data_IF_125684494617
#
_entry.id   IF_125684494617
#
_cell.length_a   1.000
_cell.length_b   1.000
_cell.length_c   1.000
_cell.angle_alpha   90.00
_cell.angle_beta   90.00
_cell.angle_gamma   90.00
#
_symmetry.space_group_name_H-M   'P 1'
#
loop_
_entity.id
_entity.type
_entity.pdbx_description
1 polymer ?
#
# COMPACT_ATOMS: atom_id res chain seq x y z
N UNK A 1 -12.31 -13.61 -10.21
CA UNK A 1 -12.13 -14.83 -11.26
C UNK A 1 -13.45 -15.17 -11.17
N UNK A 2 -13.25 -15.83 -12.80
CA UNK A 2 -14.77 -16.65 -13.24
C UNK A 2 -14.52 -18.01 -13.64
N UNK A 3 -15.10 -19.17 -12.81
CA UNK A 3 -15.29 -20.14 -12.97
C UNK A 3 -16.66 -21.02 -13.78
N UNK A 4 -16.25 -22.04 -13.96
CA UNK A 4 -17.67 -22.59 -15.08
C UNK A 4 -18.25 -23.99 -13.97
N UNK A 5 -18.94 -24.42 -14.35
CA UNK A 5 -19.58 -25.74 -13.79
C UNK A 5 -18.52 -26.81 -12.54
N UNK A 6 -17.39 -26.84 -13.75
CA UNK A 6 -16.52 -27.89 -12.92
C UNK A 6 -14.93 -27.19 -12.46
N UNK A 7 -15.59 -25.95 -11.85
CA UNK A 7 -14.54 -25.46 -11.30
C UNK A 7 -13.00 -25.11 -12.27
N UNK A 8 -13.34 -24.69 -13.40
CA UNK A 8 -12.04 -24.59 -14.47
C UNK A 8 -12.07 -23.10 -14.46
N UNK A 9 -11.27 -22.51 -14.43
CA UNK A 9 -10.71 -20.91 -14.73
C UNK A 9 -11.50 -20.57 -16.25
N UNK A 10 -12.42 -19.76 -16.38
CA UNK A 10 -13.02 -18.98 -17.47
C UNK A 10 -12.24 -18.04 -17.53
N UNK A 11 -11.95 -17.28 -16.62
CA UNK A 11 -11.44 -15.68 -16.74
C UNK A 11 -11.47 -14.86 -15.72
N UNK A 12 -11.36 -13.61 -16.02
CA UNK A 12 -11.36 -12.81 -14.85
C UNK A 12 -12.62 -11.57 -14.79
N UNK A 13 -13.01 -11.20 -14.01
CA UNK A 13 -14.33 -10.19 -13.69
C UNK A 13 -13.50 -8.57 -13.30
N UNK A 14 -14.31 -7.54 -13.58
CA UNK A 14 -13.99 -6.40 -13.20
C UNK A 14 -13.06 -5.91 -14.02
N UNK A 15 -12.25 -4.41 -13.73
CA UNK A 15 -11.65 -3.99 -14.39
C UNK A 15 -10.06 -4.53 -14.11
N UNK A 16 -8.94 -4.73 -15.15
CA UNK A 16 -7.64 -5.44 -15.20
C UNK A 16 -6.89 -4.42 -14.31
N UNK A 17 -6.59 -5.06 -13.20
CA UNK A 17 -5.00 -4.32 -11.92
C UNK A 17 -3.80 -4.67 -12.72
N UNK A 18 -2.89 -3.95 -13.09
CA UNK A 18 -1.72 -4.15 -13.11
C UNK A 18 -0.57 -3.31 -12.76
N UNK A 19 0.12 -3.36 -13.35
CA UNK A 19 1.51 -2.47 -12.28
C UNK A 19 1.21 -0.75 -12.46
N UNK A 20 1.05 -0.88 -13.56
CA UNK A 20 0.61 1.00 -13.87
C UNK A 20 -0.58 1.47 -13.83
N UNK A 21 -1.93 0.70 -13.20
CA UNK A 21 -2.75 1.44 -13.13
C UNK A 21 -3.37 1.43 -11.56
N UNK A 22 -2.01 0.73 -10.46
CA UNK A 22 -2.56 1.14 -9.18
C UNK A 22 -3.05 2.61 -8.60
N UNK A 23 -4.21 2.68 -8.90
CA UNK A 23 -4.79 3.71 -7.96
C UNK A 23 -5.80 3.38 -6.98
N UNK A 24 -6.50 4.47 -6.43
CA UNK A 24 -7.46 4.25 -5.01
C UNK A 24 -8.63 3.98 -6.06
N UNK A 25 -9.02 4.11 -6.96
CA UNK A 25 -9.90 4.13 -7.69
C UNK A 25 -10.64 2.36 -7.58
N UNK A 26 -9.69 1.22 -7.31
CA UNK A 26 -10.29 -0.02 -6.69
C UNK A 26 -10.96 0.43 -5.43
N UNK A 27 -10.50 0.89 -4.40
CA UNK A 27 -11.04 0.87 -3.50
C UNK A 27 -12.51 2.08 -3.22
N UNK A 28 -12.38 3.14 -3.88
CA UNK A 28 -13.38 3.92 -4.28
C UNK A 28 -14.38 3.43 -4.33
N UNK A 29 -14.64 3.06 -5.62
CA UNK A 29 -15.80 1.95 -6.25
C UNK A 29 -16.29 0.80 -5.03
N UNK A 30 -15.50 1.01 -4.03
CA UNK A 30 -15.81 -0.63 -3.46
C UNK A 30 -17.20 -0.16 -2.18
N UNK A 31 -17.73 -1.31 -1.70
CA UNK A 31 -18.82 -1.03 -0.37
C UNK A 31 -17.52 -1.17 0.58
N UNK A 32 -16.87 -1.32 0.80
CA UNK A 32 -15.77 -1.18 1.71
C UNK A 32 -15.40 0.45 2.30
N UNK A 33 -15.46 1.07 1.24
CA UNK A 33 -14.55 2.69 1.50
C UNK A 33 -15.42 3.71 2.10
N UNK A 34 -16.51 3.31 1.63
CA UNK A 34 -17.81 4.24 1.96
C UNK A 34 -18.17 4.41 3.69
N UNK A 35 -17.50 3.63 4.19
CA UNK A 35 -17.72 3.60 5.65
C UNK A 35 -16.55 3.90 6.87
N UNK A 36 -15.08 4.23 6.04
CA UNK A 36 -13.86 4.27 6.85
C UNK A 36 -13.13 5.40 5.83
N UNK A 37 -13.22 6.63 6.33
CA UNK A 37 -12.39 7.68 5.64
C UNK A 37 -11.44 8.19 6.77
N UNK A 38 -10.80 7.16 6.64
CA UNK A 38 -9.53 7.76 7.09
C UNK A 38 -8.40 8.55 6.38
N UNK A 39 -7.76 9.40 7.10
CA UNK A 39 -6.91 10.40 6.05
C UNK A 39 -5.60 10.60 6.08
N UNK A 40 -5.41 9.60 7.59
CA UNK A 40 -3.77 9.15 7.57
C UNK A 40 -3.36 8.06 6.85
N UNK A 41 -2.68 7.73 6.07
CA UNK A 41 -2.00 6.76 5.30
C UNK A 41 -0.54 6.15 5.40
N UNK A 42 -0.50 4.81 6.03
CA UNK A 42 0.85 3.99 5.41
C UNK A 42 1.29 3.20 4.31
N UNK A 43 1.53 3.61 3.18
CA UNK A 43 1.99 3.01 1.92
C UNK A 43 2.84 2.17 2.06
N UNK A 44 2.57 0.68 1.94
CA UNK A 44 3.92 0.22 1.62
C UNK A 44 3.77 -0.80 0.15
N UNK A 45 5.13 -1.04 -0.60
CA UNK A 45 4.90 -1.04 -2.04
C UNK A 45 6.11 -1.62 -2.14
N UNK A 46 6.16 -2.10 -3.17
CA UNK A 46 7.68 -2.63 -3.96
C UNK A 46 8.19 -2.51 -5.74
N UNK A 47 7.23 -1.68 -6.03
CA UNK A 47 7.25 -1.58 -7.35
C UNK A 47 7.37 -0.10 -7.24
N UNK A 48 7.78 0.58 -8.29
CA UNK A 48 7.56 2.31 -8.71
C UNK A 48 5.83 2.44 -9.08
N UNK A 49 5.33 1.57 -9.00
CA UNK A 49 3.55 2.07 -9.78
C UNK A 49 3.15 2.06 -8.18
N UNK A 50 3.76 1.34 -7.33
CA UNK A 50 2.75 1.03 -5.91
C UNK A 50 2.60 2.67 -5.19
N UNK A 51 3.05 3.23 -5.35
CA UNK A 51 3.24 4.77 -4.95
C UNK A 51 1.89 5.73 -5.24
N UNK A 52 1.61 5.17 -6.14
CA UNK A 52 0.02 5.71 -6.52
C UNK A 52 -0.75 5.06 -6.37
N UNK A 53 -0.84 3.98 -5.47
CA UNK A 53 -1.76 3.24 -4.93
C UNK A 53 -3.30 4.16 -3.86
N UNK A 54 -2.28 5.42 -3.24
CA UNK A 54 -3.11 6.27 -2.81
C UNK A 54 -3.53 7.35 -3.41
N UNK A 55 -3.47 7.18 -5.17
CA UNK A 55 -4.11 8.15 -5.75
C UNK A 55 -5.36 8.60 -5.60
N UNK A 56 -6.30 9.52 -5.45
CA UNK A 56 -7.61 9.43 -5.36
C UNK A 56 -8.24 9.53 -4.36
N UNK A 57 -7.15 9.30 -2.88
CA UNK A 57 -7.71 9.27 -1.93
C UNK A 57 -7.77 10.74 -1.46
N UNK A 58 -8.60 10.92 -0.23
CA UNK A 58 -8.60 12.85 0.23
C UNK A 58 -7.54 12.35 1.59
N UNK A 59 -6.34 12.60 1.78
CA UNK A 59 -5.33 12.12 2.48
C UNK A 59 -4.84 13.27 3.01
N UNK A 60 -4.66 13.51 4.16
CA UNK A 60 -3.92 14.53 5.13
C UNK A 60 -2.45 14.50 5.58
N UNK A 61 -2.35 13.11 5.60
CA UNK A 61 -0.76 12.81 6.00
C UNK A 61 -0.57 11.47 5.02
N UNK A 62 0.36 10.92 4.85
CA UNK A 62 0.83 9.78 3.99
C UNK A 62 2.54 9.69 4.56
N UNK A 63 2.92 8.08 4.79
CA UNK A 63 4.09 8.40 4.68
C UNK A 63 4.31 6.54 3.55
N UNK A 64 5.08 6.79 3.02
CA UNK A 64 5.67 5.74 1.77
C UNK A 64 6.51 4.82 2.11
N UNK A 65 6.29 3.09 2.45
CA UNK A 65 7.75 2.75 2.69
C UNK A 65 7.48 1.86 1.59
N UNK A 66 8.71 1.32 0.99
CA UNK A 66 9.52 0.57 -0.16
C UNK A 66 10.20 -0.05 0.18
N UNK A 67 9.82 -1.46 -0.53
CA UNK A 67 10.58 -2.56 -0.17
C UNK A 67 11.20 -2.94 -1.93
N UNK A 68 12.38 -2.65 -1.45
CA UNK A 68 13.52 -2.73 -3.18
C UNK A 68 14.77 -4.34 -2.44
N UNK A 69 14.02 -5.30 -3.29
CA UNK A 69 15.06 -6.39 -2.94
C UNK A 69 15.51 -7.15 -4.45
N UNK A 70 15.13 -6.36 -5.53
CA UNK A 70 16.15 -6.79 -7.01
C UNK A 70 16.81 -5.32 -7.58
N UNK A 71 17.69 -5.65 -8.07
CA UNK A 71 18.45 -4.75 -8.95
C UNK A 71 18.66 -3.49 -7.60
N UNK A 72 18.86 -3.77 -6.28
CA UNK A 72 19.03 -3.11 -5.76
C UNK A 72 20.03 -1.26 -6.32
N UNK A 73 21.20 -1.36 -6.57
CA UNK A 73 22.08 -0.37 -7.17
C UNK A 73 21.46 0.17 -7.81
N UNK A 74 20.88 -0.24 -8.95
CA UNK A 74 20.22 0.57 -10.17
C UNK A 74 18.95 1.19 -10.00
N UNK A 75 18.23 0.51 -8.90
CA UNK A 75 16.67 1.26 -8.97
C UNK A 75 16.92 2.24 -7.47
N UNK A 76 18.10 2.14 -6.63
CA UNK A 76 17.85 3.02 -5.31
C UNK A 76 17.65 4.17 -5.31
N UNK A 77 18.15 4.88 -6.20
CA UNK A 77 17.88 6.88 -6.39
C UNK A 77 16.78 6.83 -6.56
N UNK A 78 16.17 6.13 -7.51
CA UNK A 78 14.54 6.56 -8.38
C UNK A 78 13.46 5.29 -6.75
N UNK A 79 13.97 5.08 -6.24
CA UNK A 79 12.96 4.24 -4.71
C UNK A 79 13.27 5.46 -3.96
N UNK A 80 14.35 5.91 -3.42
CA UNK A 80 14.32 7.08 -2.54
C UNK A 80 13.54 8.63 -3.01
N UNK A 81 13.52 8.48 -4.22
CA UNK A 81 13.00 9.76 -4.96
C UNK A 81 10.98 9.71 -4.63
N UNK A 82 10.82 8.27 -4.72
CA UNK A 82 9.50 7.84 -4.62
C UNK A 82 9.01 7.89 -3.73
N UNK A 83 10.09 7.06 -2.41
CA UNK A 83 9.48 6.41 -1.01
C UNK A 83 10.15 7.66 -0.27
N UNK A 84 9.54 7.61 0.84
CA UNK A 84 9.66 8.15 2.19
C UNK A 84 10.94 6.71 2.95
N UNK A 85 10.82 5.94 3.05
CA UNK A 85 11.72 5.15 3.20
C UNK A 85 11.43 3.88 2.09
N UNK A 86 12.85 3.20 2.34
CA UNK A 86 13.56 2.22 1.54
C UNK A 86 13.95 1.46 2.33
N UNK A 87 13.30 0.10 1.83
CA UNK A 87 13.73 -0.76 2.86
C UNK A 87 14.47 -2.12 1.47
N UNK A 88 15.69 -2.42 2.12
CA UNK A 88 16.62 -3.40 1.29
C UNK A 88 16.94 -4.33 1.50
N UNK A 89 17.70 -5.35 0.76
CA UNK A 89 18.23 -6.52 1.28
C UNK A 89 16.90 -7.33 1.83
N UNK A 90 15.81 -8.26 1.26
CA UNK A 90 14.59 -9.07 2.02
C UNK A 90 14.56 -8.42 3.03
N UNK A 91 14.40 -7.15 3.56
CA UNK A 91 14.00 -6.56 4.70
C UNK A 91 12.81 -6.97 5.38
N UNK A 92 12.35 -7.26 6.89
CA UNK A 92 11.26 -8.00 7.15
C UNK A 92 10.05 -6.86 7.54
N UNK A 93 9.05 -6.78 8.13
CA UNK A 93 7.93 -6.31 7.95
C UNK A 93 8.22 -5.08 9.41
N UNK A 94 9.17 -6.01 10.45
CA UNK A 94 9.56 -5.32 11.68
C UNK A 94 9.94 -3.40 11.69
N UNK A 95 10.22 -2.97 10.79
CA UNK A 95 10.14 -1.82 10.93
C UNK A 95 9.03 -0.82 11.03
N UNK A 96 7.75 -1.81 10.41
CA UNK A 96 6.63 -1.05 9.97
C UNK A 96 6.19 -1.12 11.44
N UNK A 97 6.06 -2.82 11.82
CA UNK A 97 5.81 -3.20 13.48
C UNK A 97 5.82 -2.24 14.21
N UNK A 98 7.31 -1.81 14.21
CA UNK A 98 7.78 -0.74 15.08
C UNK A 98 6.88 0.64 15.09
N UNK A 99 6.83 0.84 14.04
CA UNK A 99 6.36 1.89 13.79
C UNK A 99 4.86 2.18 14.10
N UNK A 100 3.80 1.44 13.89
CA UNK A 100 2.80 0.74 14.21
C UNK A 100 2.43 0.45 15.82
N UNK A 101 3.24 0.15 16.35
CA UNK A 101 3.60 0.19 17.98
C UNK A 101 3.60 1.16 18.85
N UNK A 102 4.50 2.11 17.73
CA UNK A 102 5.05 3.44 18.82
C UNK A 102 3.60 4.61 18.43
N UNK A 103 3.21 4.44 17.12
CA UNK A 103 1.42 5.36 17.34
C UNK A 103 0.45 4.91 17.67
N UNK A 104 0.60 3.29 17.86
CA UNK A 104 -0.76 2.89 18.94
C UNK A 104 -0.17 3.44 20.22
N UNK A 105 0.60 2.95 20.88
CA UNK A 105 1.08 3.51 21.89
C UNK A 105 0.93 5.20 22.35
N UNK A 106 1.24 5.44 21.58
CA UNK A 106 1.11 7.26 21.91
C UNK A 106 -0.34 7.47 21.53
N UNK A 107 -1.53 7.05 20.95
CA UNK A 107 -2.61 7.27 21.35
C UNK A 107 -2.87 6.38 22.56
N UNK A 108 -2.54 5.41 22.61
CA UNK A 108 -2.99 5.14 24.04
C UNK A 108 -2.72 5.63 25.28
N UNK A 109 -1.28 6.62 24.99
CA UNK A 109 -1.21 7.20 26.39
C UNK A 109 -1.33 8.54 26.02
N UNK A 110 -2.08 9.44 25.34
CA UNK A 110 -2.44 10.96 24.94
C UNK A 110 -4.52 10.07 24.67
N UNK A 111 -4.46 9.31 24.99
CA UNK A 111 -6.13 8.81 24.69
C UNK A 111 -6.74 8.28 26.61
N UNK A 112 -6.44 8.97 27.48
CA UNK A 112 -6.96 8.66 29.03
C UNK A 112 -7.60 10.19 28.66
N UNK A 113 -9.16 10.19 28.13
CA UNK A 113 -10.38 11.09 28.94
C UNK A 113 -11.16 10.35 29.28
#
# INVERSE_FOLDING_TARGET
MKFDAEEIIEGFCGDIIHPMNKTARVLIDSPFWSHHQRRNVLLLGDSRGDVHMADGLEVEQIIRIGFLNVHVEDALDIYIDLYDVVLTNDASLSPVENLLEQIVTRVKNEGSF
#
